data_IF_193217941415
#
_entry.id   IF_193217941415
#
_cell.length_a   1.000
_cell.length_b   1.000
_cell.length_c   1.000
_cell.angle_alpha   90.00
_cell.angle_beta   90.00
_cell.angle_gamma   90.00
#
_symmetry.space_group_name_H-M   'P 1'
#
loop_
_entity.id
_entity.type
_entity.pdbx_description
1 polymer ?
#
# COMPACT_ATOMS: atom_id res chain seq x y z
N UNK A 1 -2.33 -14.72 -6.45
CA UNK A 1 -4.17 -13.82 -6.23
C UNK A 1 -4.38 -14.08 -4.97
N UNK A 2 -4.49 -12.72 -4.47
CA UNK A 2 -5.47 -12.74 -2.96
C UNK A 2 -6.91 -12.71 -3.48
N UNK A 3 -7.73 -13.05 -2.69
CA UNK A 3 -9.15 -13.27 -3.32
C UNK A 3 -9.92 -12.92 -1.88
N UNK A 4 -9.59 -11.87 -1.05
CA UNK A 4 -10.11 -11.56 0.33
C UNK A 4 -10.41 -10.16 0.10
N UNK A 5 -11.76 -10.16 0.90
CA UNK A 5 -12.32 -8.66 1.47
C UNK A 5 -11.37 -7.86 1.95
N UNK A 6 -10.77 -6.65 1.51
CA UNK A 6 -10.17 -5.69 2.07
C UNK A 6 -10.66 -4.28 1.49
N UNK A 7 -10.90 -3.52 2.75
CA UNK A 7 -11.50 -2.05 3.04
C UNK A 7 -10.37 -1.41 4.05
N UNK A 8 -10.91 0.17 3.58
CA UNK A 8 -9.85 1.07 4.18
C UNK A 8 -9.01 0.65 5.81
N UNK A 9 -10.24 -0.10 6.33
CA UNK A 9 -9.80 0.52 7.74
C UNK A 9 -8.93 -0.88 8.16
N UNK A 10 -8.68 -2.05 7.37
CA UNK A 10 -7.37 -3.16 6.99
C UNK A 10 -5.97 -2.44 6.94
N UNK A 11 -5.93 -1.36 6.39
CA UNK A 11 -4.20 -0.66 6.26
C UNK A 11 -4.57 0.54 6.59
N UNK A 12 -3.07 1.53 7.20
CA UNK A 12 -2.67 2.33 7.85
C UNK A 12 -1.28 2.87 6.81
N UNK A 13 -2.01 3.99 6.14
CA UNK A 13 -0.81 4.52 5.45
C UNK A 13 -0.04 5.63 6.11
N UNK A 14 1.60 5.40 6.13
CA UNK A 14 2.43 6.47 6.65
C UNK A 14 3.91 6.71 5.95
N UNK A 15 4.09 7.97 6.21
CA UNK A 15 5.51 8.01 6.03
C UNK A 15 5.96 8.49 4.79
N UNK A 16 4.32 9.25 4.20
CA UNK A 16 4.29 10.04 2.65
C UNK A 16 5.36 10.94 2.54
N UNK A 17 6.02 11.05 1.87
CA UNK A 17 7.43 12.00 1.54
C UNK A 17 6.21 12.65 -0.30
N UNK A 18 5.82 13.62 0.21
CA UNK A 18 5.22 14.50 -0.98
C UNK A 18 6.48 14.59 -2.23
N UNK A 19 7.62 14.58 -1.80
CA UNK A 19 8.65 15.57 -2.76
C UNK A 19 8.88 14.34 -4.01
N UNK A 20 9.08 12.63 -3.50
CA UNK A 20 9.67 11.70 -4.39
C UNK A 20 8.45 11.02 -4.98
N UNK A 21 7.17 11.12 -3.92
CA UNK A 21 5.72 10.77 -4.43
C UNK A 21 5.77 9.22 -3.46
N UNK A 22 6.24 9.25 -2.37
CA UNK A 22 6.59 7.57 -2.29
C UNK A 22 5.96 7.57 -1.02
N UNK A 23 4.95 6.44 -0.43
CA UNK A 23 4.32 6.44 0.99
C UNK A 23 4.74 4.71 1.27
N UNK A 24 4.09 4.39 2.49
CA UNK A 24 4.26 3.37 2.96
C UNK A 24 3.01 2.90 3.27
N UNK A 25 3.00 1.81 3.38
CA UNK A 25 1.67 0.89 4.56
C UNK A 25 1.64 -0.15 4.97
N UNK A 26 0.87 -0.29 6.14
CA UNK A 26 1.27 -1.46 6.97
C UNK A 26 -0.50 -2.04 6.98
N UNK A 27 -0.26 -3.17 6.73
CA UNK A 27 -1.65 -4.20 7.06
C UNK A 27 -1.73 -4.50 8.42
N UNK A 28 -3.26 -4.19 8.67
CA UNK A 28 -3.57 -4.27 10.16
C UNK A 28 -4.90 -5.81 9.92
N UNK A 29 -4.77 -6.49 9.01
CA UNK A 29 -5.68 -7.51 8.91
C UNK A 29 -4.82 -8.79 7.83
N UNK A 30 -4.86 -10.34 8.41
CA UNK A 30 -4.48 -11.16 7.14
C UNK A 30 -4.86 -11.24 6.16
N UNK A 31 -4.16 -10.73 5.16
CA UNK A 31 -4.83 -11.52 3.43
C UNK A 31 -4.55 -12.68 3.12
N UNK A 32 -3.07 -12.82 3.06
CA UNK A 32 -2.78 -14.39 3.00
C UNK A 32 -1.39 -14.37 3.98
N UNK A 33 -1.19 -16.27 3.69
CA UNK A 33 -0.06 -16.43 4.49
C UNK A 33 1.07 -15.75 3.97
N UNK A 34 1.49 -15.10 2.81
CA UNK A 34 2.78 -14.40 2.58
C UNK A 34 2.63 -12.57 2.86
N UNK A 35 0.66 -12.14 3.00
CA UNK A 35 0.66 -11.08 3.52
C UNK A 35 -0.11 -10.85 4.48
N UNK A 36 0.92 -10.80 6.15
CA UNK A 36 0.08 -11.17 7.15
C UNK A 36 0.12 -9.34 7.77
N UNK A 37 -0.80 -9.41 9.10
CA UNK A 37 -1.24 -8.55 9.83
C UNK A 37 0.25 -8.08 10.39
N UNK A 38 0.68 -6.76 10.11
CA UNK A 38 2.06 -5.70 10.17
C UNK A 38 2.79 -5.59 9.81
N UNK A 39 2.40 -6.81 8.37
CA UNK A 39 3.22 -6.58 6.30
C UNK A 39 3.25 -4.95 6.15
N UNK A 40 4.67 -4.80 6.52
CA UNK A 40 4.76 -3.31 5.45
C UNK A 40 5.35 -3.66 4.00
N UNK A 41 4.68 -2.39 3.14
CA UNK A 41 4.80 -2.71 1.60
C UNK A 41 4.98 -1.14 1.52
N UNK A 42 5.65 -0.72 0.22
CA UNK A 42 6.03 0.54 -0.28
C UNK A 42 4.82 0.45 -1.42
N UNK A 43 4.61 1.86 -1.69
CA UNK A 43 3.88 2.36 -2.74
C UNK A 43 4.75 3.83 -3.43
N UNK A 44 3.81 4.52 -4.81
CA UNK A 44 4.42 5.74 -5.13
C UNK A 44 3.14 6.47 -5.65
N UNK A 45 3.43 7.44 -5.77
CA UNK A 45 1.80 8.07 -6.52
C UNK A 45 2.83 9.34 -7.05
N UNK A 46 1.63 9.77 -7.95
CA UNK A 46 2.11 10.59 -9.04
C UNK A 46 1.05 11.53 -9.28
N UNK A 47 1.31 13.41 -9.63
CA UNK A 47 0.18 14.13 -9.55
C UNK A 47 0.05 14.51 -11.16
N UNK A 48 -0.79 13.95 -11.62
CA UNK A 48 -0.79 14.29 -12.70
C UNK A 48 -1.90 14.76 -13.13
N UNK A 49 -2.37 16.24 -13.02
CA UNK A 49 -3.85 17.21 -12.77
C UNK A 49 -4.62 16.70 -14.03
N UNK A 50 -5.83 16.89 -13.85
CA UNK A 50 -6.64 16.70 -12.18
C UNK A 50 -6.53 14.99 -11.52
N UNK A 51 -5.58 14.62 -12.25
CA UNK A 51 -5.76 13.03 -11.49
C UNK A 51 -4.67 12.85 -10.13
N UNK A 52 -4.46 11.76 -9.42
CA UNK A 52 -3.03 11.18 -9.01
C UNK A 52 -3.18 9.57 -8.81
N UNK A 53 -2.50 9.51 -9.89
CA UNK A 53 -1.95 7.82 -9.84
C UNK A 53 -1.54 7.37 -8.68
N UNK A 54 -1.72 5.90 -8.08
CA UNK A 54 -0.60 5.58 -6.78
C UNK A 54 -1.12 4.08 -7.39
N UNK A 55 -0.02 3.31 -7.15
CA UNK A 55 0.66 2.06 -7.46
C UNK A 55 1.22 1.61 -6.29
N UNK A 56 1.28 0.19 -5.34
CA UNK A 56 2.12 -0.76 -4.76
C UNK A 56 2.94 -1.47 -5.66
N UNK A 57 4.13 -1.62 -4.28
CA UNK A 57 5.41 -2.08 -5.26
C UNK A 57 5.11 -3.88 -4.56
N UNK A 58 4.80 -4.66 -4.98
CA UNK A 58 4.68 -5.79 -4.28
C UNK A 58 6.08 -6.93 -3.92
N UNK A 59 6.86 -6.79 -3.53
CA UNK A 59 8.43 -7.10 -3.27
C UNK A 59 8.40 -8.35 -3.69
N UNK A 60 8.88 -8.79 -5.01
CA UNK A 60 9.22 -9.92 -5.19
C UNK A 60 10.34 -10.95 -4.71
N UNK A 61 10.01 -11.60 -3.63
CA UNK A 61 11.03 -12.68 -2.76
C UNK A 61 11.01 -14.01 -3.07
#
# INVERSE_FOLDING_TARGET
MVNVFFEFSDAEIFAIDVRTGDFHYRLLKDLSPEFRTGYIGSGRFELSQPHVHTGVELGWR
#
